data_IF_510150784626
#
_entry.id   IF_510150784626
#
_cell.length_a   1.000
_cell.length_b   1.000
_cell.length_c   1.000
_cell.angle_alpha   90.00
_cell.angle_beta   90.00
_cell.angle_gamma   90.00
#
_symmetry.space_group_name_H-M   'P 1'
#
loop_
_entity.id
_entity.type
_entity.pdbx_description
1 polymer ?
#
# COMPACT_ATOMS: atom_id res chain seq x y z
N UNK A 1 4.39 17.55 -11.33
CA UNK A 1 5.10 18.26 -10.64
C UNK A 1 5.60 17.34 -9.42
N UNK A 2 6.79 16.36 -9.40
CA UNK A 2 7.17 15.68 -7.73
C UNK A 2 6.84 15.66 -6.57
N UNK A 3 7.21 17.21 -6.41
CA UNK A 3 7.19 17.57 -4.64
C UNK A 3 5.55 17.89 -4.06
N UNK A 4 5.18 18.61 -5.06
CA UNK A 4 3.36 18.72 -4.81
C UNK A 4 2.80 17.67 -4.74
N UNK A 5 3.45 16.34 -5.45
CA UNK A 5 2.35 15.19 -5.37
C UNK A 5 2.66 14.30 -4.09
N UNK A 6 3.83 14.34 -3.47
CA UNK A 6 4.13 13.60 -2.42
C UNK A 6 3.62 14.61 -1.54
N UNK A 7 3.68 16.04 -1.45
CA UNK A 7 2.91 17.09 -0.01
C UNK A 7 1.12 16.77 -0.09
N UNK A 8 0.56 16.61 -1.27
CA UNK A 8 -0.63 15.95 -1.00
C UNK A 8 -1.04 14.55 -0.83
N UNK A 9 -0.40 13.91 -0.82
CA UNK A 9 -0.48 12.60 -0.79
C UNK A 9 -0.14 12.45 0.79
N UNK A 10 0.71 12.69 1.16
CA UNK A 10 0.93 13.08 2.38
C UNK A 10 -0.19 13.67 3.48
N UNK A 11 -0.45 14.83 3.34
CA UNK A 11 -1.58 15.71 3.65
C UNK A 11 -2.80 14.98 3.83
N UNK A 12 -3.58 14.45 2.23
CA UNK A 12 -4.92 13.61 2.40
C UNK A 12 -4.53 12.46 2.89
N UNK A 13 -3.70 11.43 2.87
CA UNK A 13 -3.59 10.26 3.55
C UNK A 13 -3.30 10.49 5.04
N UNK A 14 -2.78 11.42 5.71
CA UNK A 14 -2.86 11.77 7.29
C UNK A 14 -4.46 11.95 7.58
N UNK A 15 -5.42 12.78 6.36
CA UNK A 15 -6.27 13.58 7.18
C UNK A 15 -7.45 12.37 6.85
N UNK A 16 -7.21 11.71 6.13
CA UNK A 16 -8.15 10.15 6.11
C UNK A 16 -7.69 9.19 6.93
N UNK A 17 -6.60 9.01 7.80
CA UNK A 17 -6.30 8.32 8.61
C UNK A 17 -6.40 8.71 9.83
N UNK A 18 -6.41 10.15 9.96
CA UNK A 18 -6.92 10.67 11.40
C UNK A 18 -8.23 10.38 11.69
N UNK A 19 -9.34 10.81 10.38
CA UNK A 19 -10.51 10.06 10.65
C UNK A 19 -10.78 8.52 10.44
N UNK A 20 -10.22 8.06 10.10
CA UNK A 20 -10.21 6.40 10.78
C UNK A 20 -9.89 6.40 12.45
N UNK A 21 -9.05 6.97 12.65
CA UNK A 21 -8.83 6.99 14.11
C UNK A 21 -10.20 7.04 14.90
N UNK A 22 -10.64 8.22 14.16
CA UNK A 22 -11.76 8.69 15.05
C UNK A 22 -13.12 7.45 14.79
N UNK A 23 -13.42 7.60 13.54
CA UNK A 23 -14.24 6.18 13.47
C UNK A 23 -14.51 4.85 14.41
N UNK A 24 -13.02 4.41 14.44
CA UNK A 24 -12.68 3.13 14.84
C UNK A 24 -12.87 3.09 16.31
N UNK A 25 -12.71 4.28 17.22
CA UNK A 25 -12.54 4.65 18.42
C UNK A 25 -13.71 4.82 18.91
N UNK A 26 -14.94 5.29 17.85
CA UNK A 26 -16.19 5.77 18.27
C UNK A 26 -17.26 3.90 17.91
N UNK A 27 -16.56 3.09 17.12
CA UNK A 27 -17.31 2.28 16.75
C UNK A 27 -16.69 0.84 17.05
N UNK A 28 -16.95 0.31 17.87
CA UNK A 28 -16.28 -1.11 18.32
C UNK A 28 -16.36 -2.34 17.38
N UNK A 29 -16.04 -1.85 16.39
CA UNK A 29 -16.51 -2.96 14.79
C UNK A 29 -15.36 -4.06 15.06
N UNK A 30 -15.38 -5.62 14.56
CA UNK A 30 -14.51 -6.39 14.20
C UNK A 30 -13.46 -6.08 13.40
N UNK A 31 -12.44 -6.36 13.91
CA UNK A 31 -10.84 -6.03 12.60
C UNK A 31 -10.75 -6.50 11.64
N UNK A 32 -11.95 -7.11 10.90
CA UNK A 32 -12.12 -7.69 9.93
C UNK A 32 -12.80 -6.50 8.87
N UNK A 33 -13.74 -5.98 9.78
CA UNK A 33 -14.05 -4.87 8.66
C UNK A 33 -13.64 -3.45 9.03
N UNK A 34 -12.49 -3.44 9.58
CA UNK A 34 -11.61 -2.46 9.45
C UNK A 34 -10.70 -2.53 8.49
N UNK A 35 -10.00 -3.71 8.24
CA UNK A 35 -8.87 -3.84 7.28
C UNK A 35 -9.72 -4.01 5.85
N UNK A 36 -11.00 -4.18 5.59
CA UNK A 36 -11.66 -4.07 4.43
C UNK A 36 -11.93 -2.98 3.87
N UNK A 37 -12.49 -1.35 5.11
CA UNK A 37 -12.79 -0.59 5.12
C UNK A 37 -11.43 -0.11 4.30
N UNK A 38 -10.28 -0.16 5.27
CA UNK A 38 -9.08 0.68 5.03
C UNK A 38 -8.60 -0.04 3.24
N UNK A 39 -8.82 -1.01 2.95
CA UNK A 39 -8.44 -1.27 1.69
C UNK A 39 -9.56 -1.07 0.73
N UNK A 40 -11.09 -0.80 1.39
CA UNK A 40 -11.68 0.15 -0.10
C UNK A 40 -11.28 1.60 0.07
N UNK A 41 -10.70 2.20 0.63
CA UNK A 41 -10.28 3.44 0.67
C UNK A 41 -9.36 3.66 0.12
N UNK A 42 -8.05 2.64 0.33
CA UNK A 42 -6.62 2.42 -0.47
C UNK A 42 -7.25 2.41 -1.90
N UNK A 43 -8.53 1.89 -2.26
CA UNK A 43 -8.76 1.92 -4.13
C UNK A 43 -9.55 3.03 -3.84
N UNK A 44 -10.23 3.48 -3.56
CA UNK A 44 -10.74 5.47 -3.62
C UNK A 44 -9.44 5.89 -3.83
N UNK A 45 -8.73 6.29 -2.60
CA UNK A 45 -7.16 6.66 -3.01
C UNK A 45 -6.57 6.49 -4.17
N UNK A 46 -6.19 5.21 -4.98
CA UNK A 46 -5.40 4.89 -6.37
C UNK A 46 -6.30 5.43 -7.27
N UNK A 47 -8.20 5.73 -7.32
CA UNK A 47 -8.84 6.42 -8.09
C UNK A 47 -8.88 7.70 -8.12
N UNK A 48 -8.35 8.30 -7.26
CA UNK A 48 -8.08 9.72 -6.46
C UNK A 48 -7.23 10.36 -7.77
N UNK A 49 -6.15 9.56 -7.95
CA UNK A 49 -4.87 10.00 -8.76
C UNK A 49 -5.36 10.42 -10.17
N UNK A 50 -6.28 9.44 -10.79
CA UNK A 50 -6.37 10.25 -12.19
C UNK A 50 -7.53 12.13 -12.36
N UNK A 51 -7.74 12.47 -10.89
CA UNK A 51 -7.80 13.82 -10.32
C UNK A 51 -7.07 14.65 -10.53
N UNK A 52 -6.86 14.17 -8.98
CA UNK A 52 -5.16 15.01 -8.34
C UNK A 52 -4.26 14.49 -8.51
N UNK A 53 -3.16 15.28 -8.68
CA UNK A 53 -1.72 14.52 -8.57
C UNK A 53 -1.61 14.25 -7.67
N UNK A 54 -1.37 13.42 -6.97
CA UNK A 54 -1.12 13.00 -5.62
C UNK A 54 -0.67 11.35 -5.38
N UNK A 55 0.45 11.34 -4.82
CA UNK A 55 1.34 10.02 -4.50
C UNK A 55 0.33 8.79 -3.63
N UNK A 56 -0.12 8.36 -4.77
CA UNK A 56 -1.41 7.35 -3.73
C UNK A 56 -0.82 6.59 -2.85
N UNK A 57 0.48 5.99 -3.38
CA UNK A 57 1.39 4.81 -2.69
C UNK A 57 1.67 5.64 -1.00
N UNK A 58 2.44 6.51 -1.01
CA UNK A 58 2.74 7.70 0.11
C UNK A 58 0.96 8.21 1.15
N UNK A 59 0.30 8.15 0.25
CA UNK A 59 -0.44 8.73 1.02
C UNK A 59 -1.78 7.63 2.09
N UNK A 60 -1.33 6.20 1.32
CA UNK A 60 -1.95 4.70 1.78
C UNK A 60 -1.17 4.82 3.19
N UNK A 61 0.78 4.61 2.69
CA UNK A 61 1.08 4.60 3.79
C UNK A 61 1.03 5.80 5.24
N UNK A 62 0.62 7.13 4.65
CA UNK A 62 0.27 8.11 5.92
C UNK A 62 -1.04 7.41 6.08
N UNK A 63 -1.97 7.19 6.26
CA UNK A 63 -3.38 6.72 6.49
C UNK A 63 -2.73 5.24 7.77
N UNK A 64 -2.03 4.37 7.17
CA UNK A 64 -1.27 3.30 8.25
C UNK A 64 -0.47 3.90 9.27
N UNK A 65 0.51 4.85 9.19
CA UNK A 65 1.17 5.74 9.94
C UNK A 65 0.60 6.40 11.42
N UNK A 66 -0.71 7.09 10.49
CA UNK A 66 -1.65 7.73 11.13
C UNK A 66 -2.60 7.42 12.28
N UNK A 67 -2.74 6.34 11.50
CA UNK A 67 -3.63 4.93 12.19
C UNK A 67 -2.84 4.51 13.50
N UNK A 68 -1.36 3.91 13.22
CA UNK A 68 -0.79 3.58 14.37
C UNK A 68 -0.21 4.66 15.35
N UNK A 69 -0.17 5.47 15.09
CA UNK A 69 0.30 6.63 15.79
C UNK A 69 -0.94 6.86 16.91
N UNK A 70 -2.28 7.18 16.43
CA UNK A 70 -3.28 7.18 17.35
C UNK A 70 -3.71 6.07 17.69
N UNK A 71 -3.95 4.93 17.57
CA UNK A 71 -3.97 3.45 18.26
C UNK A 71 -3.40 2.32 17.77
N UNK A 72 -1.97 2.34 18.65
CA UNK A 72 -1.25 1.23 17.80
C UNK A 72 -1.85 -0.22 18.77
N UNK A 73 -2.42 0.00 18.85
CA UNK A 73 -2.69 -1.60 19.32
C UNK A 73 -3.82 -2.29 18.45
N UNK A 74 -4.87 -1.34 17.72
CA UNK A 74 -5.61 -1.92 16.60
C UNK A 74 -4.94 -1.81 15.66
N UNK A 75 -3.52 -1.01 15.16
CA UNK A 75 -2.92 -0.66 14.37
C UNK A 75 -1.85 -2.25 13.88
N UNK A 76 -1.57 -2.64 14.94
CA UNK A 76 -0.88 -4.09 15.26
C UNK A 76 -2.14 -5.15 14.82
N UNK A 77 -3.35 -5.04 15.04
CA UNK A 77 -4.19 -6.18 14.95
C UNK A 77 -4.44 -5.92 13.78
N UNK A 78 -4.65 -4.87 12.90
CA UNK A 78 -5.09 -4.27 11.13
C UNK A 78 -3.76 -4.83 10.43
N UNK A 79 -2.85 -4.67 10.75
CA UNK A 79 -1.24 -5.27 9.92
C UNK A 79 -1.14 -6.72 10.00
N UNK A 80 -1.66 -7.27 11.33
CA UNK A 80 -1.08 -8.76 11.19
C UNK A 80 -2.55 -9.85 10.27
N UNK A 81 -3.64 -8.84 10.17
CA UNK A 81 -4.57 -9.38 8.99
C UNK A 81 -4.13 -9.15 7.35
N UNK A 82 -3.51 -7.51 7.85
CA UNK A 82 -3.26 -7.51 6.06
C UNK A 82 -1.83 -8.12 5.83
N UNK A 83 -1.31 -8.43 6.62
CA UNK A 83 0.27 -9.38 6.50
C UNK A 83 -0.60 -10.89 5.56
N UNK A 84 -1.43 -11.26 6.11
CA UNK A 84 -2.50 -12.67 5.37
C UNK A 84 -2.44 -12.54 3.98
N UNK A 85 -3.03 -11.41 3.72
CA UNK A 85 -3.25 -11.01 2.40
C UNK A 85 -2.23 -10.42 1.78
N UNK A 86 -1.11 -10.10 2.05
CA UNK A 86 0.11 -9.56 1.66
C UNK A 86 0.49 -11.20 0.82
N UNK A 87 0.55 -11.95 1.72
CA UNK A 87 1.18 -13.50 1.33
C UNK A 87 0.28 -14.23 0.13
N UNK A 88 -0.56 -13.77 -0.19
CA UNK A 88 -1.64 -14.36 -1.30
C UNK A 88 -1.42 -13.27 -2.57
N UNK A 89 -1.07 -11.96 -2.56
CA UNK A 89 -1.04 -11.25 -3.32
C UNK A 89 0.61 -11.33 -3.49
N UNK A 90 1.88 -11.73 -3.27
CA UNK A 90 2.67 -12.01 -3.17
C UNK A 90 3.13 -13.26 -4.14
N UNK A 91 2.80 -14.19 -3.99
CA UNK A 91 2.41 -15.15 -4.85
C UNK A 91 1.86 -14.50 -5.99
N UNK A 92 0.66 -14.45 -6.33
CA UNK A 92 0.79 -13.44 -7.58
C UNK A 92 1.56 -12.61 -8.17
N UNK A 93 2.57 -11.86 -7.46
CA UNK A 93 3.08 -11.19 -7.86
C UNK A 93 4.60 -11.87 -8.52
N UNK A 94 4.95 -12.84 -7.54
CA UNK A 94 5.98 -13.76 -8.38
C UNK A 94 5.82 -14.45 -9.04
N UNK A 95 4.68 -15.62 -9.34
CA UNK A 95 4.25 -15.90 -10.45
C UNK A 95 4.09 -15.47 -12.02
N UNK A 96 3.27 -13.82 -11.51
CA UNK A 96 3.15 -12.83 -12.57
C UNK A 96 4.19 -12.39 -13.21
N UNK A 97 4.86 -12.24 -12.41
CA UNK A 97 6.68 -11.52 -12.81
C UNK A 97 7.23 -12.38 -13.50
N UNK A 98 7.59 -13.63 -12.78
CA UNK A 98 8.01 -15.56 -13.55
C UNK A 98 7.61 -15.30 -14.77
N UNK A 99 5.74 -15.19 -14.73
CA UNK A 99 5.67 -15.37 -16.64
C UNK A 99 5.64 -14.56 -17.49
N UNK A 100 6.13 -13.27 -16.98
CA UNK A 100 6.65 -12.26 -17.81
C UNK A 100 7.73 -12.62 -18.64
N UNK A 101 8.84 -13.12 -17.54
CA UNK A 101 10.23 -13.24 -18.06
C UNK A 101 10.12 -14.03 -19.32
N UNK A 102 11.17 -12.95 -20.32
CA UNK A 102 10.96 -13.74 -21.86
C UNK A 102 12.51 -14.54 -21.37
N UNK A 103 12.47 -15.77 -22.06
CA UNK A 103 13.74 -16.89 -21.39
C UNK A 103 14.54 -16.39 -22.77
N UNK A 104 14.13 -16.12 -24.21
CA UNK A 104 15.07 -15.67 -25.30
C UNK A 104 16.14 -14.70 -24.69
N UNK A 105 15.86 -13.24 -23.96
CA UNK A 105 16.47 -12.22 -23.57
C UNK A 105 17.44 -12.97 -22.81
N UNK A 106 17.34 -14.14 -22.11
CA UNK A 106 18.17 -14.61 -20.93
C UNK A 106 19.34 -15.13 -21.10
N UNK A 107 19.13 -15.61 -22.44
CA UNK A 107 20.39 -16.58 -23.52
C UNK A 107 21.23 -15.34 -23.38
N UNK A 108 21.01 -14.06 -24.03
CA UNK A 108 22.19 -12.81 -24.58
C UNK A 108 22.42 -12.24 -23.58
N UNK A 109 21.61 -11.82 -22.29
CA UNK A 109 21.91 -10.99 -21.30
C UNK A 109 22.22 -11.58 -19.90
N UNK A 110 22.66 -13.04 -19.77
CA UNK A 110 23.11 -13.26 -18.43
C UNK A 110 24.27 -13.20 -18.23
N UNK A 111 25.56 -12.90 -19.00
CA UNK A 111 26.66 -12.45 -18.73
C UNK A 111 26.34 -10.85 -18.52
N UNK A 112 26.24 -9.68 -19.13
CA UNK A 112 25.65 -8.68 -18.45
C UNK A 112 25.26 -8.16 -17.25
N UNK A 113 23.93 -9.33 -16.75
CA UNK A 113 23.16 -9.22 -15.96
C UNK A 113 24.42 -9.80 -14.70
N UNK A 114 25.10 -10.58 -14.27
CA UNK A 114 26.19 -10.94 -13.43
C UNK A 114 27.25 -9.84 -13.22
N UNK A 115 27.91 -9.14 -14.48
CA UNK A 115 28.92 -7.93 -14.33
C UNK A 115 27.93 -6.76 -13.68
N UNK A 116 26.95 -6.66 -14.14
CA UNK A 116 25.57 -5.34 -13.40
C UNK A 116 25.86 -5.68 -11.48
N UNK A 117 25.54 -6.72 -11.38
CA UNK A 117 24.94 -7.33 -9.94
C UNK A 117 26.65 -7.12 -9.37
N UNK A 118 27.77 -7.79 -9.69
CA UNK A 118 28.96 -7.90 -9.35
C UNK A 118 29.78 -6.64 -9.08
#
# INVERSE_FOLDING_TARGET
MVPLEIILGIFLGALIGFLFSLLFRKFHTRDTMKVLLMLSVAFIFHKAEDFLPVATLLGVMAIGFMLREKLPVAADRISGKMERIWVVAEVFLFVLVGACVNINAVGDSWLMGLLIIV
#
